data_IF_627161710236
#
_entry.id   IF_627161710236
#
_cell.length_a   1.000
_cell.length_b   1.000
_cell.length_c   1.000
_cell.angle_alpha   90.00
_cell.angle_beta   90.00
_cell.angle_gamma   90.00
#
_symmetry.space_group_name_H-M   'P 1'
#
loop_
_entity.id
_entity.type
_entity.pdbx_description
1 polymer ?
#
# COMPACT_ATOMS: atom_id res chain seq x y z
N UNK A 1 7.64 29.41 -37.83
CA UNK A 1 6.57 28.78 -36.61
C UNK A 1 7.18 29.95 -35.40
N UNK A 2 5.97 30.10 -34.79
CA UNK A 2 6.50 30.92 -33.37
C UNK A 2 6.13 29.90 -32.21
N UNK A 3 6.86 30.25 -30.89
CA UNK A 3 6.43 29.75 -29.85
C UNK A 3 5.03 29.81 -29.40
N UNK A 4 4.40 28.65 -29.12
CA UNK A 4 3.25 28.86 -28.59
C UNK A 4 2.45 28.05 -27.75
N UNK A 5 1.66 28.40 -26.30
CA UNK A 5 1.53 27.99 -25.23
C UNK A 5 0.17 26.93 -25.29
N UNK A 6 0.66 25.69 -25.24
CA UNK A 6 -0.05 24.48 -25.34
C UNK A 6 -0.73 23.95 -24.35
N UNK A 7 0.68 23.82 -23.39
CA UNK A 7 0.35 22.95 -22.09
C UNK A 7 0.43 23.80 -21.28
N UNK A 8 -0.70 24.39 -20.11
CA UNK A 8 -1.19 24.54 -19.44
C UNK A 8 -0.25 25.17 -17.91
N UNK A 9 0.17 25.56 -17.42
CA UNK A 9 0.28 25.44 -16.05
C UNK A 9 0.08 24.28 -14.87
N UNK A 10 -1.73 24.24 -14.83
CA UNK A 10 -1.64 22.87 -14.15
C UNK A 10 -1.91 21.84 -14.56
N UNK A 11 -2.15 21.89 -15.64
CA UNK A 11 -1.87 20.37 -16.62
C UNK A 11 -0.41 20.16 -16.24
N UNK A 12 0.89 20.53 -16.85
CA UNK A 12 2.19 20.56 -16.47
C UNK A 12 2.45 19.90 -15.36
N UNK A 13 1.93 21.31 -13.95
CA UNK A 13 2.22 20.40 -12.77
C UNK A 13 1.56 18.88 -12.46
N UNK A 14 0.27 18.91 -13.00
CA UNK A 14 -0.49 17.71 -12.58
C UNK A 14 0.46 16.05 -13.38
N UNK A 15 0.75 16.74 -14.33
CA UNK A 15 1.63 15.38 -15.36
C UNK A 15 2.53 14.87 -14.50
N UNK A 16 3.84 15.90 -14.07
CA UNK A 16 4.86 15.40 -13.49
C UNK A 16 4.67 15.30 -11.97
N UNK A 17 3.57 15.87 -11.20
CA UNK A 17 3.62 15.00 -10.05
C UNK A 17 2.64 13.52 -9.73
N UNK A 18 1.95 13.83 -11.18
CA UNK A 18 1.19 11.93 -11.06
C UNK A 18 2.50 10.82 -11.41
N UNK A 19 3.45 11.43 -12.36
CA UNK A 19 4.63 10.74 -12.77
C UNK A 19 5.32 10.38 -11.37
N UNK A 20 5.46 11.42 -11.01
CA UNK A 20 6.23 11.55 -9.56
C UNK A 20 5.76 10.69 -8.48
N UNK A 21 4.69 10.68 -8.36
CA UNK A 21 3.59 10.08 -7.07
C UNK A 21 3.84 8.64 -8.18
N UNK A 22 3.29 8.20 -9.09
CA UNK A 22 3.71 6.38 -9.51
C UNK A 22 5.02 6.23 -9.31
N UNK A 23 6.02 6.95 -9.31
CA UNK A 23 7.18 6.39 -9.53
C UNK A 23 7.44 6.05 -8.32
N UNK A 24 7.39 7.24 -7.06
CA UNK A 24 7.47 7.17 -5.47
C UNK A 24 6.78 5.91 -4.87
N UNK A 25 5.61 5.70 -5.31
CA UNK A 25 4.77 4.38 -4.95
C UNK A 25 5.47 3.12 -5.60
N UNK A 26 6.02 3.27 -6.50
CA UNK A 26 6.59 2.46 -7.26
C UNK A 26 7.71 1.73 -6.72
N UNK A 27 8.79 2.63 -6.16
CA UNK A 27 10.05 2.46 -5.55
C UNK A 27 9.34 1.96 -4.24
N UNK A 28 8.39 2.18 -3.73
CA UNK A 28 8.16 2.02 -1.97
C UNK A 28 7.64 0.07 -1.87
N UNK A 29 7.14 -0.15 -3.37
CA UNK A 29 6.10 -1.42 -3.09
C UNK A 29 6.61 -2.52 -2.55
N UNK A 30 8.19 -2.54 -2.01
CA UNK A 30 8.59 -4.35 -1.84
C UNK A 30 9.08 -4.37 -0.15
N UNK A 31 8.88 -2.81 0.30
CA UNK A 31 9.17 -2.75 1.89
C UNK A 31 7.68 -2.49 3.08
N UNK A 32 7.56 -3.37 4.29
CA UNK A 32 7.20 -2.93 4.94
C UNK A 32 6.95 -1.40 5.63
N UNK A 33 8.47 -1.15 6.06
CA UNK A 33 8.76 -0.20 6.18
C UNK A 33 8.49 1.24 5.41
N UNK A 34 8.22 1.01 4.00
CA UNK A 34 8.38 2.12 2.62
C UNK A 34 6.66 2.20 3.06
N UNK A 35 5.85 1.14 3.42
CA UNK A 35 4.24 1.41 3.43
C UNK A 35 3.72 2.65 3.24
N UNK A 36 3.97 3.55 4.55
CA UNK A 36 3.48 4.86 4.67
C UNK A 36 3.54 5.67 3.18
N UNK A 37 5.39 5.84 2.75
CA UNK A 37 5.39 6.93 1.79
C UNK A 37 4.64 6.14 0.64
N UNK A 38 4.87 4.47 0.60
CA UNK A 38 3.38 4.31 -0.99
C UNK A 38 2.43 4.58 -0.29
N UNK A 39 1.45 4.63 0.68
CA UNK A 39 0.25 4.89 0.92
C UNK A 39 -0.20 6.83 0.34
N UNK A 40 1.11 7.58 1.10
CA UNK A 40 1.25 8.98 0.75
C UNK A 40 0.86 8.96 -0.41
N UNK A 41 2.23 8.32 -1.26
CA UNK A 41 1.62 8.73 -3.06
C UNK A 41 0.82 8.51 -3.98
N UNK A 42 0.23 7.04 -3.38
CA UNK A 42 -1.40 6.50 -3.72
C UNK A 42 -2.30 7.43 -3.59
N UNK A 43 -2.30 7.67 -2.10
CA UNK A 43 -3.60 8.81 -1.93
C UNK A 43 -2.95 10.11 -2.98
N UNK A 44 -1.97 10.98 -2.85
CA UNK A 44 -1.43 12.01 -3.57
C UNK A 44 -1.92 11.88 -5.14
N UNK A 45 -1.57 10.58 -5.99
CA UNK A 45 -1.87 10.10 -6.84
C UNK A 45 -3.40 10.38 -7.25
N UNK A 46 -4.05 9.61 -6.18
CA UNK A 46 -5.63 9.20 -6.17
C UNK A 46 -6.77 10.87 -6.25
N UNK A 47 -5.89 11.80 -5.43
CA UNK A 47 -6.21 13.24 -5.35
C UNK A 47 -6.13 14.02 -6.73
N UNK A 48 -5.00 13.68 -7.15
CA UNK A 48 -4.26 14.21 -8.95
C UNK A 48 -5.16 14.01 -9.51
N UNK A 49 -5.65 12.29 -9.87
CA UNK A 49 -6.36 12.44 -10.79
C UNK A 49 -8.07 12.96 -10.79
N UNK A 50 -8.56 13.21 -9.40
CA UNK A 50 -9.42 14.06 -8.74
C UNK A 50 -9.93 14.96 -9.69
N UNK A 51 -8.42 15.81 -9.36
CA UNK A 51 -8.25 17.38 -9.91
C UNK A 51 -8.20 17.35 -11.24
N UNK A 52 -7.73 16.06 -12.31
CA UNK A 52 -7.41 16.01 -13.18
C UNK A 52 -8.90 15.76 -14.19
N UNK A 53 -9.55 14.80 -13.72
CA UNK A 53 -11.71 15.33 -14.21
C UNK A 53 -11.98 15.94 -13.98
N UNK A 54 -11.85 17.04 -13.28
CA UNK A 54 -12.55 18.37 -13.10
C UNK A 54 -11.82 19.48 -14.31
N UNK A 55 -10.08 19.57 -14.09
CA UNK A 55 -9.75 20.30 -15.05
C UNK A 55 -9.77 19.95 -16.46
N UNK A 56 -9.99 18.44 -16.74
CA UNK A 56 -10.16 17.92 -17.96
C UNK A 56 -11.55 18.29 -18.68
N UNK A 57 -12.30 19.38 -17.68
CA UNK A 57 -13.62 19.43 -18.06
C UNK A 57 -13.86 20.82 -18.03
N UNK A 58 -13.37 21.38 -17.73
CA UNK A 58 -13.03 23.25 -17.33
C UNK A 58 -11.80 23.91 -17.38
N UNK A 59 -10.47 23.18 -17.91
CA UNK A 59 -9.95 24.10 -18.63
C UNK A 59 -8.98 24.81 -19.70
N UNK A 60 -8.31 25.02 -19.64
CA UNK A 60 -7.45 25.08 -21.22
C UNK A 60 -7.93 24.56 -22.69
N UNK A 61 -8.41 24.62 -23.53
CA UNK A 61 -8.44 24.13 -24.67
C UNK A 61 -8.13 22.74 -24.90
N UNK A 62 -6.32 22.77 -24.42
CA UNK A 62 -5.60 21.82 -24.92
C UNK A 62 -5.61 20.93 -23.57
N UNK A 63 -6.05 21.11 -22.68
CA UNK A 63 -6.53 20.52 -21.13
C UNK A 63 -7.70 19.64 -21.08
N UNK A 64 -8.48 20.37 -21.74
CA UNK A 64 -10.02 19.27 -22.14
C UNK A 64 -9.84 18.24 -22.76
N UNK A 65 -10.79 17.17 -22.27
CA UNK A 65 -10.36 16.32 -22.96
C UNK A 65 -11.49 15.96 -24.20
N UNK A 66 -12.47 16.66 -24.23
CA UNK A 66 -12.97 16.77 -25.87
C UNK A 66 -12.22 17.24 -26.39
N UNK A 67 -10.75 18.29 -26.72
CA UNK A 67 -10.20 18.50 -27.59
C UNK A 67 -9.17 17.55 -28.32
N UNK A 68 -9.11 16.01 -27.45
CA UNK A 68 -8.26 14.57 -27.66
C UNK A 68 -9.17 13.34 -27.71
N UNK A 69 -10.29 13.85 -27.78
CA UNK A 69 -11.39 12.30 -27.67
C UNK A 69 -11.10 11.65 -28.92
N UNK A 70 -10.29 10.81 -29.31
CA UNK A 70 -9.95 9.91 -30.59
C UNK A 70 -10.25 8.34 -29.93
N UNK A 71 -10.94 7.40 -30.93
CA UNK A 71 -11.49 6.36 -30.64
C UNK A 71 -10.42 5.08 -30.82
N UNK A 72 -10.45 4.33 -30.19
CA UNK A 72 -8.72 3.40 -30.22
C UNK A 72 -8.61 2.79 -31.49
N UNK A 73 -9.32 2.88 -32.62
CA UNK A 73 -9.34 2.40 -33.51
C UNK A 73 -8.36 3.90 -34.29
N UNK A 74 -8.81 4.99 -34.20
CA UNK A 74 -8.01 5.89 -34.78
C UNK A 74 -6.97 6.22 -33.98
N UNK A 75 -6.08 5.86 -33.22
CA UNK A 75 -5.30 5.60 -31.78
C UNK A 75 -4.40 4.61 -32.49
N UNK A 76 -4.48 3.51 -32.81
CA UNK A 76 -3.78 1.96 -33.39
C UNK A 76 -3.75 2.50 -35.03
N UNK A 77 -4.57 2.98 -35.78
CA UNK A 77 -3.96 3.91 -37.43
C UNK A 77 -3.13 4.24 -36.63
N UNK A 78 -2.88 5.40 -36.38
CA UNK A 78 -2.03 6.35 -35.72
C UNK A 78 -0.26 5.68 -35.24
N UNK A 79 -0.86 5.01 -34.64
CA UNK A 79 0.36 4.10 -33.81
C UNK A 79 1.26 3.58 -35.16
N UNK A 80 0.87 2.88 -36.20
CA UNK A 80 1.44 2.61 -37.27
C UNK A 80 1.61 3.25 -38.32
N UNK A 81 1.32 4.30 -38.43
CA UNK A 81 1.44 5.68 -39.29
C UNK A 81 2.48 6.12 -38.78
N UNK A 82 2.59 6.50 -37.32
CA UNK A 82 4.13 6.82 -36.69
C UNK A 82 5.26 5.47 -36.72
N UNK A 83 4.82 5.16 -36.51
CA UNK A 83 6.18 3.27 -37.29
C UNK A 83 6.53 3.24 -37.79
N UNK A 84 5.75 3.57 -39.21
CA UNK A 84 5.94 4.28 -40.85
C UNK A 84 6.95 5.27 -41.03
N UNK A 85 7.16 5.77 -39.80
CA UNK A 85 7.09 7.56 -40.10
C UNK A 85 6.25 8.50 -41.18
N UNK A 86 5.26 7.98 -40.96
CA UNK A 86 4.25 9.12 -42.02
C UNK A 86 2.96 10.08 -41.13
N UNK A 87 3.07 9.43 -39.92
CA UNK A 87 2.22 10.28 -38.86
C UNK A 87 1.98 11.44 -39.13
N UNK A 88 0.71 12.05 -38.76
CA UNK A 88 0.46 13.68 -38.97
C UNK A 88 1.36 14.19 -37.35
N UNK A 89 1.54 14.88 -37.88
CA UNK A 89 2.18 16.10 -36.50
C UNK A 89 0.95 17.15 -36.24
N UNK A 90 0.47 17.28 -34.41
CA UNK A 90 0.08 17.15 -33.55
C UNK A 90 0.03 18.02 -32.71
N UNK A 91 -0.37 19.55 -32.83
CA UNK A 91 -0.42 20.55 -31.55
C UNK A 91 -0.78 19.62 -30.43
N UNK A 92 -1.42 19.06 -30.22
CA UNK A 92 -2.18 18.80 -28.68
C UNK A 92 -1.65 17.56 -28.59
N UNK A 93 -2.53 16.49 -27.88
CA UNK A 93 -2.49 15.25 -28.07
C UNK A 93 -2.49 14.61 -29.75
N UNK A 94 -2.03 13.49 -29.95
CA UNK A 94 -1.95 13.02 -30.93
C UNK A 94 -2.87 11.81 -30.83
N UNK A 95 -3.83 11.32 -31.87
CA UNK A 95 -4.75 9.70 -31.15
C UNK A 95 -3.88 8.62 -30.15
N UNK A 96 -2.39 8.24 -30.19
CA UNK A 96 -2.15 6.90 -29.51
C UNK A 96 -1.55 7.57 -28.59
N UNK A 97 -1.22 8.86 -27.86
CA UNK A 97 -1.02 9.93 -26.73
C UNK A 97 -2.80 9.72 -26.33
N UNK A 98 -3.53 10.08 -26.82
CA UNK A 98 -4.69 10.48 -26.29
C UNK A 98 -5.17 8.97 -25.70
N UNK A 99 -5.28 7.73 -26.22
CA UNK A 99 -5.11 6.35 -25.61
C UNK A 99 -4.51 6.50 -24.40
N UNK A 100 -3.18 6.58 -24.13
CA UNK A 100 -2.29 6.39 -23.24
C UNK A 100 -2.64 7.53 -22.32
N UNK A 101 -3.37 8.50 -22.25
CA UNK A 101 -3.69 9.56 -20.99
C UNK A 101 -4.90 8.85 -20.65
N UNK A 102 -5.49 8.30 -21.01
CA UNK A 102 -6.95 7.41 -20.53
C UNK A 102 -6.98 6.32 -19.98
N UNK A 103 -5.92 5.56 -20.65
CA UNK A 103 -5.50 4.04 -20.06
C UNK A 103 -4.67 4.68 -18.67
N UNK A 104 -3.96 5.45 -18.78
CA UNK A 104 -2.95 5.96 -17.49
C UNK A 104 -4.12 6.81 -16.59
N UNK A 105 -5.18 7.67 -16.86
CA UNK A 105 -5.84 7.63 -15.87
C UNK A 105 -6.55 6.63 -15.52
N UNK A 106 -7.02 6.10 -15.96
CA UNK A 106 -8.53 4.79 -16.04
C UNK A 106 -7.45 3.75 -14.96
N UNK A 107 -6.30 3.30 -15.57
CA UNK A 107 -5.53 2.19 -14.33
C UNK A 107 -5.19 2.93 -13.07
N UNK A 108 -4.56 4.28 -13.14
CA UNK A 108 -4.31 4.84 -11.88
C UNK A 108 -5.30 4.79 -11.19
N UNK A 109 -6.53 5.56 -11.30
CA UNK A 109 -7.62 5.11 -10.88
C UNK A 109 -8.22 3.92 -9.89
N UNK A 110 -7.83 2.76 -10.48
CA UNK A 110 -8.38 1.83 -10.31
C UNK A 110 -7.24 1.18 -9.57
N UNK A 111 -6.27 1.80 -9.43
CA UNK A 111 -4.98 1.10 -8.71
C UNK A 111 -4.73 2.31 -7.47
N UNK A 112 -5.46 3.69 -7.76
CA UNK A 112 -5.59 4.39 -6.39
C UNK A 112 -6.83 3.51 -5.21
N UNK A 113 -7.70 3.58 -6.28
CA UNK A 113 -9.14 2.64 -5.52
C UNK A 113 -9.21 1.77 -4.78
N UNK A 114 -8.52 0.54 -5.53
CA UNK A 114 -7.94 -1.21 -5.18
C UNK A 114 -6.91 -0.93 -3.61
N UNK A 115 -5.73 0.16 -4.16
CA UNK A 115 -4.78 0.49 -2.61
C UNK A 115 -5.93 1.12 -1.47
N UNK A 116 -6.77 2.03 -1.36
CA UNK A 116 -7.42 2.24 -0.26
C UNK A 116 -8.45 1.02 0.05
N UNK A 117 -8.59 0.42 -0.83
CA UNK A 117 -9.45 -0.97 -0.18
C UNK A 117 -8.47 -2.53 0.41
N UNK A 118 -7.53 -2.51 -0.33
CA UNK A 118 -6.28 -3.11 0.43
C UNK A 118 -5.86 -2.95 1.72
N UNK A 119 -5.50 -1.52 1.95
CA UNK A 119 -5.83 -0.85 3.02
C UNK A 119 -6.92 -1.15 4.13
N UNK A 120 -7.90 -1.09 3.82
CA UNK A 120 -9.02 -1.35 4.47
C UNK A 120 -9.23 -2.73 4.92
N UNK A 121 -8.81 -3.64 3.66
CA UNK A 121 -8.80 -5.10 4.12
C UNK A 121 -8.24 -6.24 4.48
N UNK A 122 -6.89 -5.72 4.31
CA UNK A 122 -5.63 -6.46 4.45
C UNK A 122 -5.17 -5.87 5.97
N UNK A 123 -4.94 -4.71 5.46
CA UNK A 123 -3.97 -3.93 7.04
C UNK A 123 -4.91 -3.78 8.09
N UNK A 124 -6.67 -3.74 7.44
CA UNK A 124 -7.86 -3.13 8.51
C UNK A 124 -7.33 -1.63 8.86
N UNK A 125 -7.00 -1.26 8.55
CA UNK A 125 -6.41 0.40 8.34
C UNK A 125 -7.28 1.38 7.25
N UNK A 126 -7.24 2.87 7.90
CA UNK A 126 -7.76 3.62 6.99
C UNK A 126 -9.08 4.17 6.52
N UNK A 127 -9.38 4.89 5.21
CA UNK A 127 -10.67 4.76 5.48
C UNK A 127 -11.94 3.75 4.69
N UNK A 128 -11.12 3.10 4.29
CA UNK A 128 -11.94 1.95 3.93
C UNK A 128 -11.55 0.56 4.70
N UNK A 129 -11.12 0.57 6.00
CA UNK A 129 -11.70 -0.05 6.84
C UNK A 129 -12.78 0.03 7.71
N UNK A 130 -13.30 0.30 7.88
CA UNK A 130 -14.99 0.84 7.95
C UNK A 130 -15.84 -0.33 7.84
N UNK A 131 -15.67 -1.05 6.86
CA UNK A 131 -16.23 -1.97 5.80
C UNK A 131 -16.64 -3.40 6.37
N UNK A 132 -15.60 -3.59 7.06
CA UNK A 132 -15.60 -5.54 7.32
C UNK A 132 -15.48 -6.34 6.62
N UNK A 133 -14.51 -5.99 5.80
CA UNK A 133 -14.05 -7.02 4.72
C UNK A 133 -13.11 -8.02 5.26
N UNK A 134 -13.35 -9.14 4.63
CA UNK A 134 -13.00 -10.30 5.06
C UNK A 134 -11.08 -10.10 4.22
N UNK A 135 -10.07 -10.76 4.90
CA UNK A 135 -8.76 -10.89 4.73
C UNK A 135 -9.05 -11.58 3.44
N UNK A 136 -9.39 -12.74 3.41
CA UNK A 136 -9.61 -13.24 1.97
C UNK A 136 -9.79 -12.18 0.83
N UNK A 137 -10.95 -11.44 0.84
CA UNK A 137 -11.34 -10.52 0.13
C UNK A 137 -10.13 -9.53 -0.08
N UNK A 138 -9.54 -8.75 1.21
CA UNK A 138 -8.40 -7.92 1.28
C UNK A 138 -7.18 -8.62 0.17
N UNK A 139 -6.86 -9.49 0.09
CA UNK A 139 -6.02 -9.70 -0.27
C UNK A 139 -5.97 -10.62 -2.18
N UNK A 140 -6.99 -10.62 -2.49
CA UNK A 140 -7.62 -10.46 -3.83
C UNK A 140 -7.75 -9.15 -4.21
N UNK A 141 -8.00 -8.18 -3.38
CA UNK A 141 -7.83 -6.93 -3.50
C UNK A 141 -5.95 -6.67 -4.02
N UNK A 142 -5.41 -6.79 -3.13
CA UNK A 142 -4.12 -7.16 -3.21
C UNK A 142 -3.53 -7.54 -4.52
N UNK A 143 -3.36 -8.79 -4.65
CA UNK A 143 -3.13 -9.12 -5.73
C UNK A 143 -3.51 -8.52 -7.09
N UNK A 144 -4.90 -7.92 -6.99
CA UNK A 144 -5.59 -7.26 -8.13
C UNK A 144 -4.73 -5.97 -8.36
N UNK A 145 -5.22 -5.08 -7.32
CA UNK A 145 -3.55 -4.12 -7.11
C UNK A 145 -2.02 -4.24 -7.72
N UNK A 146 -1.58 -4.92 -7.77
CA UNK A 146 -0.57 -5.20 -7.78
C UNK A 146 -0.35 -5.59 -9.65
N UNK A 147 -1.48 -6.59 -10.22
CA UNK A 147 -1.67 -6.42 -11.20
C UNK A 147 -1.76 -5.36 -12.07
N UNK A 148 -2.48 -4.16 -11.56
CA UNK A 148 -3.36 -3.40 -12.36
C UNK A 148 -1.94 -2.27 -11.82
N UNK A 149 -1.21 -1.93 -11.23
CA UNK A 149 0.45 -1.76 -11.11
C UNK A 149 1.02 -1.69 -12.27
N UNK A 150 1.79 -3.04 -12.45
CA UNK A 150 2.03 -3.55 -13.48
C UNK A 150 1.45 -3.62 -14.41
N UNK A 151 0.60 -3.46 -15.24
CA UNK A 151 -0.17 -3.00 -16.72
C UNK A 151 -0.36 -1.53 -16.51
N UNK A 152 0.06 -1.09 -15.45
CA UNK A 152 0.08 0.81 -15.15
C UNK A 152 1.15 1.09 -15.82
N UNK A 153 2.68 0.34 -15.56
CA UNK A 153 3.86 0.34 -15.42
C UNK A 153 4.37 0.04 -17.33
N UNK A 154 3.16 -0.94 -17.13
CA UNK A 154 3.31 -1.46 -18.92
C UNK A 154 3.11 -0.57 -19.74
N UNK A 155 2.32 0.60 -19.97
CA UNK A 155 1.27 1.89 -20.49
C UNK A 155 2.34 2.72 -20.18
N UNK A 156 3.61 3.40 -19.06
CA UNK A 156 3.92 3.96 -18.87
C UNK A 156 5.46 3.72 -19.33
N UNK A 157 5.84 2.63 -20.02
CA UNK A 157 7.36 2.03 -20.66
C UNK A 157 6.54 2.72 -22.15
N UNK A 158 5.41 2.02 -22.74
CA UNK A 158 4.66 2.46 -24.07
C UNK A 158 4.69 3.72 -24.32
N UNK A 159 4.28 4.70 -23.04
CA UNK A 159 4.09 6.54 -23.39
C UNK A 159 5.44 6.56 -23.60
N UNK A 160 6.31 5.95 -22.93
CA UNK A 160 7.94 6.98 -22.80
C UNK A 160 8.36 6.48 -24.08
N UNK A 161 8.14 5.37 -24.52
CA UNK A 161 8.41 5.07 -26.29
C UNK A 161 7.70 5.63 -27.27
N UNK A 162 6.83 5.95 -27.11
CA UNK A 162 5.91 6.98 -28.19
C UNK A 162 6.40 8.34 -27.92
N UNK A 163 6.86 9.23 -26.99
CA UNK A 163 7.19 10.33 -26.88
C UNK A 163 8.65 10.51 -27.46
N UNK A 164 9.46 9.11 -26.89
CA UNK A 164 10.96 9.18 -28.05
C UNK A 164 10.72 9.27 -29.57
N UNK A 165 10.22 8.28 -29.89
CA UNK A 165 9.60 7.97 -31.53
C UNK A 165 8.66 9.24 -31.97
N UNK A 166 7.96 9.99 -31.55
CA UNK A 166 7.32 10.93 -31.52
C UNK A 166 8.11 12.43 -31.68
N UNK A 167 9.02 12.72 -30.36
CA UNK A 167 10.26 13.47 -30.60
C UNK A 167 11.01 13.65 -31.83
N UNK A 168 11.21 12.04 -32.19
CA UNK A 168 12.52 12.33 -33.18
C UNK A 168 11.57 12.15 -34.64
N UNK A 169 10.63 11.67 -34.74
CA UNK A 169 9.73 11.91 -35.95
C UNK A 169 9.45 13.32 -36.41
N UNK A 170 8.88 13.96 -35.74
CA UNK A 170 8.49 15.51 -35.68
C UNK A 170 9.46 16.34 -35.68
N UNK A 171 11.46 15.98 -35.15
CA UNK A 171 12.27 16.93 -34.49
C UNK A 171 11.76 18.06 -33.35
N UNK A 172 10.70 17.25 -32.31
CA UNK A 172 10.45 18.35 -31.39
C UNK A 172 10.41 17.75 -30.38
N UNK A 173 11.59 18.04 -29.00
CA UNK A 173 11.57 17.46 -27.70
C UNK A 173 10.00 17.59 -26.74
N UNK A 174 9.27 16.75 -26.94
CA UNK A 174 8.16 16.85 -26.66
C UNK A 174 8.13 16.63 -24.97
N UNK A 175 8.94 15.87 -24.20
CA UNK A 175 9.51 16.49 -22.93
C UNK A 175 9.81 17.55 -22.37
N UNK A 176 10.58 18.43 -23.05
CA UNK A 176 10.90 19.58 -23.41
C UNK A 176 9.48 20.67 -23.02
N UNK A 177 8.91 20.25 -24.27
CA UNK A 177 7.58 20.80 -24.52
C UNK A 177 6.49 20.69 -23.24
N UNK A 178 6.53 19.65 -22.63
CA UNK A 178 6.03 19.19 -21.23
C UNK A 178 6.32 19.96 -20.05
N UNK A 179 7.82 20.53 -20.06
CA UNK A 179 8.40 21.14 -18.96
C UNK A 179 8.45 22.71 -19.00
N UNK A 180 7.98 23.29 -20.81
CA UNK A 180 7.85 24.67 -20.79
C UNK A 180 6.50 24.84 -21.11
N UNK A 181 5.52 24.16 -21.48
CA UNK A 181 4.27 24.17 -22.00
C UNK A 181 4.05 24.74 -23.61
N UNK A 182 5.24 24.92 -23.72
CA UNK A 182 5.65 25.66 -25.40
C UNK A 182 5.67 24.54 -26.32
N UNK A 183 4.98 25.04 -27.33
CA UNK A 183 5.12 24.25 -28.84
C UNK A 183 5.52 25.45 -30.37
N UNK A 184 6.77 24.72 -31.13
CA UNK A 184 6.49 25.62 -32.36
C UNK A 184 4.71 25.44 -33.13
N UNK A 185 4.28 26.38 -33.54
CA UNK A 185 3.09 26.45 -34.12
C UNK A 185 3.18 27.41 -35.28
N UNK A 186 2.31 27.58 -36.22
CA UNK A 186 2.03 28.40 -37.46
C UNK A 186 1.30 29.70 -36.92
N UNK A 187 2.03 31.08 -37.53
CA UNK A 187 1.00 32.02 -37.15
C UNK A 187 -0.77 31.84 -37.00
N UNK A 188 -0.96 32.16 -36.14
CA UNK A 188 -2.31 32.43 -35.87
C UNK A 188 -3.06 30.95 -34.92
N UNK A 189 -2.03 30.06 -34.78
CA UNK A 189 -2.64 28.73 -33.73
C UNK A 189 -2.92 29.66 -32.25
N UNK A 190 -4.40 28.90 -32.12
CA UNK A 190 -4.74 28.87 -30.49
C UNK A 190 -4.24 28.83 -29.45
N UNK A 191 -3.49 29.70 -28.65
CA UNK A 191 -2.77 29.55 -27.18
C UNK A 191 -3.71 29.62 -26.29
N UNK A 192 -3.27 28.36 -25.46
CA UNK A 192 -3.79 27.94 -24.15
C UNK A 192 -3.81 29.11 -23.22
N UNK A 193 -4.45 29.30 -22.28
CA UNK A 193 -4.46 30.40 -21.33
C UNK A 193 -3.50 29.51 -20.03
N UNK A 194 -2.49 30.10 -19.52
CA UNK A 194 -1.57 30.04 -18.22
C UNK A 194 -2.11 29.27 -17.18
N UNK A 195 -3.61 30.26 -16.52
CA UNK A 195 -3.67 29.72 -15.83
C UNK A 195 -2.98 29.42 -14.37
N UNK A 196 -1.79 30.82 -14.22
CA UNK A 196 -0.88 30.63 -13.47
C UNK A 196 -1.34 30.25 -11.77
N UNK A 197 -3.10 31.29 -11.76
CA UNK A 197 -3.10 31.16 -9.92
C UNK A 197 -3.93 29.56 -9.60
N UNK A 198 -4.65 28.82 -10.48
CA UNK A 198 -4.88 27.24 -10.47
C UNK A 198 -3.37 26.61 -9.65
N UNK A 199 -2.45 26.83 -10.63
CA UNK A 199 -1.30 25.99 -10.53
C UNK A 199 -0.62 26.24 -9.46
N UNK A 200 -0.53 27.72 -8.99
CA UNK A 200 -0.21 27.89 -7.18
C UNK A 200 -1.31 27.44 -6.55
N UNK A 201 -2.25 27.49 -6.62
CA UNK A 201 -3.13 26.45 -5.62
C UNK A 201 -2.90 25.19 -5.41
N UNK A 202 -2.79 24.85 -6.70
CA UNK A 202 -2.43 22.91 -6.89
C UNK A 202 -0.66 23.02 -6.05
N UNK A 203 -0.51 23.75 -6.28
CA UNK A 203 0.98 23.33 -5.21
C UNK A 203 0.66 24.14 -3.71
N UNK A 204 0.06 24.29 -3.84
CA UNK A 204 0.17 24.60 -2.47
C UNK A 204 -0.39 23.66 -1.26
N UNK A 205 -1.79 23.64 -2.19
CA UNK A 205 -2.79 21.79 -2.18
C UNK A 205 -1.58 21.02 -1.87
N UNK A 206 -1.17 20.43 -2.61
CA UNK A 206 -0.09 19.11 -2.53
C UNK A 206 0.90 19.67 -1.66
N UNK A 207 1.77 20.77 -1.05
CA UNK A 207 2.67 20.86 0.13
C UNK A 207 1.48 21.30 1.31
N UNK A 208 0.44 21.41 1.64
CA UNK A 208 0.10 21.25 3.11
C UNK A 208 -0.65 19.62 3.07
N UNK A 209 -0.83 19.13 1.78
CA UNK A 209 -1.24 17.72 2.38
C UNK A 209 -0.12 16.82 2.57
N UNK A 210 1.17 17.46 2.02
CA UNK A 210 2.34 16.82 2.29
C UNK A 210 2.36 16.78 3.81
N UNK A 211 2.71 18.60 3.87
CA UNK A 211 2.92 18.90 5.46
C UNK A 211 1.77 17.98 6.63
N UNK A 212 0.83 18.34 6.28
CA UNK A 212 -0.37 17.34 7.27
C UNK A 212 -0.03 15.70 7.25
N UNK A 213 0.43 15.64 5.97
CA UNK A 213 0.99 14.04 6.49
C UNK A 213 2.13 13.48 7.09
N UNK A 214 2.75 14.60 7.14
CA UNK A 214 4.14 14.24 7.56
C UNK A 214 4.50 15.05 8.61
N UNK A 215 3.47 15.19 9.03
CA UNK A 215 3.56 16.28 10.63
C UNK A 215 2.51 15.90 11.26
N UNK A 216 1.20 15.68 10.94
CA UNK A 216 0.15 15.26 11.64
C UNK A 216 -0.72 13.66 11.64
N UNK A 217 -0.90 13.94 10.45
CA UNK A 217 -1.28 12.15 9.74
C UNK A 217 -0.49 11.16 10.08
N UNK A 218 1.27 11.27 10.30
CA UNK A 218 2.46 11.23 10.21
C UNK A 218 2.95 10.01 11.44
N UNK A 219 2.64 11.29 12.73
CA UNK A 219 3.63 11.14 13.88
C UNK A 219 4.09 9.90 14.15
N UNK A 220 5.12 9.86 13.73
CA UNK A 220 6.55 10.03 14.06
C UNK A 220 7.52 9.50 12.76
N UNK A 221 8.50 10.53 12.31
CA UNK A 221 9.84 9.92 11.74
C UNK A 221 10.87 11.19 11.43
N UNK A 222 10.91 12.24 12.34
CA UNK A 222 11.67 12.82 11.89
C UNK A 222 12.78 12.69 12.48
N UNK A 223 12.54 12.67 13.65
CA UNK A 223 13.58 12.42 15.20
C UNK A 223 14.55 11.61 14.93
N UNK A 224 14.14 10.55 13.88
CA UNK A 224 14.97 9.20 13.43
C UNK A 224 16.06 9.60 12.50
N UNK A 225 16.51 10.55 12.26
CA UNK A 225 17.85 11.55 11.77
C UNK A 225 18.59 11.59 12.60
N UNK A 226 17.56 12.23 14.02
CA UNK A 226 18.79 12.81 14.94
C UNK A 226 18.18 11.91 16.34
N UNK A 227 18.77 10.53 16.20
CA UNK A 227 18.66 9.14 17.28
C UNK A 227 18.19 10.09 18.54
N UNK A 228 17.28 10.22 19.04
CA UNK A 228 17.03 10.22 20.78
C UNK A 228 15.56 9.20 21.31
N UNK A 229 16.30 8.77 22.16
CA UNK A 229 15.37 8.04 23.01
C UNK A 229 14.38 8.77 24.04
N UNK A 230 13.01 8.51 23.78
CA UNK A 230 12.41 9.22 24.94
C UNK A 230 11.22 8.44 25.08
N UNK A 231 11.16 7.98 26.33
CA UNK A 231 9.82 7.14 27.05
C UNK A 231 8.65 7.33 26.58
N UNK A 232 7.94 8.78 25.75
CA UNK A 232 6.95 9.19 25.85
C UNK A 232 5.98 8.04 25.10
N UNK A 233 6.82 7.31 24.08
CA UNK A 233 6.22 6.66 23.05
C UNK A 233 5.71 4.83 23.89
N UNK A 234 4.56 5.52 24.73
CA UNK A 234 4.05 3.65 24.50
C UNK A 234 2.91 3.35 24.37
N UNK A 235 2.24 4.38 23.15
CA UNK A 235 1.12 4.31 22.06
C UNK A 235 1.61 3.28 21.11
N UNK A 236 0.73 1.76 20.55
CA UNK A 236 0.83 1.53 19.38
C UNK A 236 1.30 2.18 18.15
N UNK A 237 2.40 2.32 17.48
CA UNK A 237 2.13 3.09 16.10
C UNK A 237 1.27 3.26 15.66
N UNK A 238 0.15 1.94 15.65
CA UNK A 238 -0.81 2.11 14.66
C UNK A 238 -1.38 1.33 15.76
N UNK A 239 -2.78 2.05 16.31
CA UNK A 239 -3.81 0.83 17.09
C UNK A 239 -3.99 0.05 15.86
N UNK A 240 -4.69 -1.51 16.24
CA UNK A 240 -5.36 -2.10 15.83
C UNK A 240 -6.91 -1.75 15.57
N UNK A 241 -7.26 -1.34 14.53
CA UNK A 241 -8.33 -0.86 13.94
C UNK A 241 -9.45 -2.12 14.21
N UNK A 242 -9.25 -3.32 14.01
CA UNK A 242 -10.06 -3.89 13.65
C UNK A 242 -10.97 -4.35 14.73
N UNK A 243 -11.91 -6.02 14.44
CA UNK A 243 -12.64 -6.02 15.67
C UNK A 243 -11.78 -6.44 16.85
N UNK A 244 -12.77 -5.91 18.03
CA UNK A 244 -11.85 -6.21 18.91
C UNK A 244 -11.73 -8.27 19.06
N UNK A 245 -10.45 -8.23 19.75
CA UNK A 245 -10.43 -9.88 19.75
C UNK A 245 -11.09 -10.55 20.87
N UNK A 246 -11.57 -11.36 21.03
CA UNK A 246 -12.55 -11.98 22.35
C UNK A 246 -11.73 -12.40 23.19
N UNK A 247 -11.75 -12.06 25.04
CA UNK A 247 -11.18 -12.41 25.62
C UNK A 247 -11.83 -13.19 26.54
N UNK A 248 -10.79 -13.91 27.61
CA UNK A 248 -10.98 -14.94 28.47
C UNK A 248 -10.03 -14.67 29.87
N UNK A 249 -10.54 -14.30 30.91
CA UNK A 249 -9.80 -14.25 32.68
C UNK A 249 -9.70 -15.83 32.47
N UNK A 250 -10.17 -16.97 32.04
CA UNK A 250 -9.31 -17.83 32.83
C UNK A 250 -8.54 -18.42 31.96
N UNK A 251 -8.19 -17.84 30.30
CA UNK A 251 -7.65 -17.95 29.51
C UNK A 251 -6.23 -17.17 30.03
N UNK A 252 -6.67 -16.07 30.29
CA UNK A 252 -5.62 -15.33 30.84
C UNK A 252 -4.47 -15.93 32.34
N UNK A 253 -5.23 -16.37 33.55
CA UNK A 253 -4.89 -17.14 34.41
C UNK A 253 -4.63 -18.33 34.45
N UNK A 254 -4.45 -18.72 33.52
CA UNK A 254 -3.87 -20.56 32.87
C UNK A 254 -2.61 -20.68 32.40
N UNK A 255 -3.11 -19.99 31.07
CA UNK A 255 -2.12 -19.69 29.96
C UNK A 255 -0.93 -18.40 30.11
N UNK A 256 -1.11 -17.32 30.59
CA UNK A 256 -0.31 -16.18 31.43
C UNK A 256 0.58 -16.37 32.79
N UNK A 257 0.25 -17.33 33.13
CA UNK A 257 0.93 -17.68 34.73
C UNK A 257 2.69 -17.46 34.12
N UNK A 258 3.14 -18.36 33.48
CA UNK A 258 4.72 -18.57 32.92
C UNK A 258 4.96 -17.92 31.92
N UNK A 259 4.34 -17.45 31.28
CA UNK A 259 4.77 -17.14 29.60
C UNK A 259 4.21 -15.25 29.05
N UNK A 260 3.86 -14.56 28.07
CA UNK A 260 2.89 -14.61 27.35
C UNK A 260 1.40 -15.40 27.15
N UNK A 261 0.43 -15.11 27.89
CA UNK A 261 -1.07 -15.78 27.33
C UNK A 261 -1.29 -15.50 25.96
N UNK A 262 -0.67 -16.53 25.15
CA UNK A 262 -0.68 -16.44 22.92
C UNK A 262 -1.85 -16.62 22.67
N UNK A 263 -2.58 -15.70 22.69
CA UNK A 263 -3.99 -15.67 21.68
C UNK A 263 -4.25 -16.94 21.06
N UNK A 264 -5.14 -17.36 21.21
CA UNK A 264 -5.82 -18.95 20.20
C UNK A 264 -5.64 -18.48 19.18
N UNK A 265 -5.60 -17.35 18.38
CA UNK A 265 -5.26 -16.99 16.91
C UNK A 265 -4.35 -17.68 16.38
N UNK A 266 -2.75 -17.57 17.46
CA UNK A 266 -1.61 -18.32 16.85
C UNK A 266 -1.11 -19.60 16.41
N UNK A 267 -2.65 -20.31 16.20
CA UNK A 267 -2.12 -21.87 16.19
C UNK A 267 -3.61 -22.53 15.87
N UNK A 268 -3.82 -23.43 14.89
CA UNK A 268 -4.48 -23.94 14.89
C UNK A 268 -5.44 -24.24 16.04
N UNK A 269 -6.90 -24.83 15.84
CA UNK A 269 -7.94 -25.13 16.63
C UNK A 269 -7.36 -27.35 17.20
N UNK A 270 -6.62 -27.52 16.34
CA UNK A 270 -5.91 -29.01 16.24
C UNK A 270 -4.71 -29.08 17.16
N UNK A 271 -3.87 -27.81 16.87
CA UNK A 271 -3.10 -28.00 17.88
C UNK A 271 -2.65 -27.74 19.17
N UNK A 272 -4.32 -26.37 19.81
CA UNK A 272 -4.61 -26.02 20.71
C UNK A 272 -4.95 -27.49 21.77
N UNK A 273 -5.75 -28.75 20.75
CA UNK A 273 -6.52 -29.96 21.47
C UNK A 273 -5.00 -30.76 21.76
N UNK A 274 -4.34 -30.95 20.81
CA UNK A 274 -3.00 -31.86 21.38
C UNK A 274 -2.22 -31.24 22.35
N UNK A 275 -1.98 -29.76 22.15
CA UNK A 275 -1.23 -28.99 23.10
C UNK A 275 -2.16 -29.17 24.94
N UNK A 276 -3.22 -28.99 24.83
CA UNK A 276 -4.24 -29.24 26.22
C UNK A 276 -4.45 -30.78 26.54
N UNK A 277 -4.35 -31.63 25.32
CA UNK A 277 -4.41 -33.12 25.72
C UNK A 277 -3.30 -33.55 26.23
N UNK A 278 -1.33 -32.93 26.01
CA UNK A 278 -0.46 -33.17 26.33
C UNK A 278 0.03 -32.33 27.84
N UNK A 279 -1.25 -31.86 27.96
CA UNK A 279 -0.36 -31.08 29.11
C UNK A 279 0.49 -31.26 30.51
N UNK A 280 0.45 -32.62 30.58
CA UNK A 280 1.33 -33.18 31.72
C UNK A 280 2.61 -32.71 31.13
N UNK A 281 3.41 -32.48 30.15
CA UNK A 281 4.29 -32.52 29.63
C UNK A 281 4.66 -31.29 28.51
N UNK A 282 4.06 -30.23 28.75
CA UNK A 282 4.01 -29.01 28.27
C UNK A 282 5.44 -28.51 28.45
N UNK A 283 6.16 -29.23 26.94
CA UNK A 283 7.90 -28.51 26.74
C UNK A 283 8.48 -28.32 27.91
N UNK A 284 8.44 -29.32 28.69
CA UNK A 284 8.88 -30.11 29.99
C UNK A 284 8.51 -30.09 31.38
N UNK A 285 7.13 -29.48 31.70
CA UNK A 285 6.59 -29.05 32.84
C UNK A 285 5.29 -29.41 32.74
N UNK A 286 5.06 -30.05 33.90
CA UNK A 286 3.43 -30.28 33.90
C UNK A 286 2.18 -29.00 34.60
N UNK A 287 1.39 -28.72 33.55
CA UNK A 287 0.52 -27.66 33.66
C UNK A 287 -0.63 -28.00 35.22
N UNK A 288 -0.53 -28.91 35.58
CA UNK A 288 -1.71 -29.51 36.69
C UNK A 288 -2.65 -29.23 36.53
N UNK A 289 -3.21 -29.02 35.23
CA UNK A 289 -4.81 -29.07 34.74
C UNK A 289 -5.62 -30.06 35.06
N UNK A 290 -7.09 -29.65 35.95
CA UNK A 290 -7.91 -30.20 35.89
C UNK A 290 -9.06 -30.22 34.47
N UNK A 291 -9.59 -31.27 34.32
CA UNK A 291 -10.26 -32.18 33.16
C UNK A 291 -11.50 -31.16 33.11
N UNK A 292 -12.06 -29.93 34.10
CA UNK A 292 -12.74 -29.46 34.11
C UNK A 292 -12.46 -28.07 33.15
N UNK A 293 -11.33 -27.12 33.82
CA UNK A 293 -10.14 -26.44 32.99
C UNK A 293 -9.85 -26.76 31.73
N UNK A 294 -9.50 -27.89 31.85
CA UNK A 294 -8.82 -28.03 30.06
C UNK A 294 -10.59 -27.77 29.52
N UNK A 295 -11.45 -28.61 29.42
CA UNK A 295 -12.59 -28.20 28.91
C UNK A 295 -12.90 -26.86 28.40
N UNK A 296 -12.90 -26.06 29.59
CA UNK A 296 -13.12 -24.12 29.64
C UNK A 296 -12.19 -23.88 28.72
N UNK A 297 -10.99 -23.87 28.81
CA UNK A 297 -9.81 -23.51 27.97
C UNK A 297 -10.04 -23.75 26.44
N UNK A 298 -10.18 -25.33 26.25
CA UNK A 298 -10.82 -25.21 24.75
C UNK A 298 -12.09 -24.91 24.19
N UNK A 299 -12.97 -24.74 25.05
CA UNK A 299 -14.25 -24.07 25.00
C UNK A 299 -13.98 -22.70 24.35
N UNK A 300 -13.01 -21.82 24.66
CA UNK A 300 -12.08 -20.46 24.43
C UNK A 300 -11.40 -20.81 23.29
N UNK A 301 -10.68 -21.55 23.43
CA UNK A 301 -9.26 -21.47 22.62
C UNK A 301 -10.07 -21.85 20.97
N UNK A 302 -10.72 -23.60 20.55
CA UNK A 302 -10.90 -24.02 19.32
C UNK A 302 -12.07 -22.90 19.10
N UNK A 303 -12.94 -22.13 19.13
CA UNK A 303 -13.72 -21.32 18.39
C UNK A 303 -12.93 -20.24 18.05
N UNK A 304 -11.79 -19.57 18.47
CA UNK A 304 -10.77 -18.31 18.42
C UNK A 304 -9.87 -18.79 17.45
N UNK A 305 -9.22 -19.77 17.10
CA UNK A 305 -7.92 -20.36 16.68
C UNK A 305 -7.58 -20.07 15.48
N UNK A 306 -6.67 -20.00 15.20
CA UNK A 306 -6.10 -19.51 13.32
C UNK A 306 -7.51 -19.57 12.46
N UNK A 307 -8.07 -20.87 12.44
CA UNK A 307 -8.93 -21.33 11.75
C UNK A 307 -10.27 -19.91 10.98
N UNK A 308 -10.33 -19.11 12.13
CA UNK A 308 -11.02 -17.82 12.17
C UNK A 308 -10.77 -16.97 10.79
N UNK A 309 -9.15 -16.78 11.57
CA UNK A 309 -9.03 -15.50 10.45
C UNK A 309 -8.61 -14.01 11.16
N UNK A 310 -9.11 -13.99 12.41
CA UNK A 310 -9.47 -12.78 12.79
C UNK A 310 -8.55 -11.63 12.99
N UNK A 311 -7.23 -12.01 12.94
CA UNK A 311 -6.35 -10.97 12.47
C UNK A 311 -5.33 -11.67 11.21
N UNK A 312 -4.75 -10.47 10.56
CA UNK A 312 -3.93 -11.02 9.59
C UNK A 312 -3.05 -11.89 9.86
N UNK A 313 -2.19 -12.02 10.64
CA UNK A 313 -1.52 -13.25 11.36
C UNK A 313 -1.71 -14.43 11.24
N UNK A 314 -3.20 -14.49 12.20
CA UNK A 314 -4.00 -16.02 12.11
C UNK A 314 -4.85 -16.37 10.55
N UNK A 315 -4.98 -15.65 9.64
CA UNK A 315 -4.95 -15.60 8.81
C UNK A 315 -4.02 -16.37 7.55
N UNK A 316 -3.07 -16.01 7.53
CA UNK A 316 -1.63 -16.21 7.23
C UNK A 316 -0.89 -17.69 7.86
N UNK A 317 -1.26 -17.73 9.63
CA UNK A 317 -1.03 -18.87 10.23
C UNK A 317 -1.21 -19.92 9.69
N UNK A 318 -3.02 -20.19 9.78
CA UNK A 318 -3.87 -21.19 9.33
C UNK A 318 -3.69 -21.51 7.48
N UNK A 319 -3.55 -20.71 6.48
CA UNK A 319 -2.86 -21.17 5.38
C UNK A 319 -1.66 -21.72 5.09
N UNK A 320 -0.60 -21.32 6.08
CA UNK A 320 0.80 -21.70 6.08
C UNK A 320 1.38 -23.49 6.24
N UNK A 321 0.12 -23.64 7.70
CA UNK A 321 0.30 -25.09 8.00
C UNK A 321 -0.66 -25.77 7.37
N UNK A 322 0.12 -27.03 7.16
CA UNK A 322 -0.41 -27.86 5.98
C UNK A 322 -2.05 -28.61 7.24
N UNK A 323 -2.85 -29.25 6.43
CA UNK A 323 -3.98 -29.57 7.61
C UNK A 323 -3.60 -31.42 8.01
N UNK A 324 -2.41 -31.70 7.49
CA UNK A 324 -1.84 -33.29 7.56
C UNK A 324 -0.93 -32.69 9.16
N UNK A 325 -0.32 -31.79 9.58
CA UNK A 325 0.27 -31.42 10.28
C UNK A 325 -0.01 -30.58 11.72
N UNK A 326 0.18 -30.77 12.76
CA UNK A 326 -0.37 -30.50 14.15
C UNK A 326 0.63 -29.62 14.81
N UNK A 327 1.58 -28.57 14.50
CA UNK A 327 2.31 -27.97 15.36
C UNK A 327 2.40 -27.53 16.67
N UNK A 328 3.22 -27.82 17.49
CA UNK A 328 2.40 -27.38 19.20
C UNK A 328 3.27 -26.12 19.06
N UNK A 329 4.59 -25.42 18.86
CA UNK A 329 4.92 -24.26 18.99
C UNK A 329 4.27 -23.46 17.63
N UNK A 330 4.21 -21.79 18.63
CA UNK A 330 3.69 -20.69 17.40
C UNK A 330 5.04 -20.80 16.51
N UNK A 331 6.22 -20.60 16.80
CA UNK A 331 7.47 -20.33 16.93
C UNK A 331 7.72 -21.33 15.87
N UNK A 332 7.47 -22.52 15.38
CA UNK A 332 8.17 -23.46 14.81
C UNK A 332 6.80 -23.47 13.06
N UNK A 333 5.93 -22.92 13.10
CA UNK A 333 4.74 -22.45 12.02
C UNK A 333 5.83 -22.06 10.71
N UNK A 334 5.09 -22.29 10.26
CA UNK A 334 5.93 -21.85 8.53
C UNK A 334 5.80 -20.81 8.29
N UNK A 335 4.97 -19.79 8.50
CA UNK A 335 4.21 -18.29 8.63
C UNK A 335 5.41 -17.67 9.62
N UNK A 336 5.32 -17.91 11.19
CA UNK A 336 6.18 -17.58 12.30
C UNK A 336 8.01 -17.45 11.81
N UNK A 337 8.54 -18.53 11.18
CA UNK A 337 9.67 -19.07 10.67
C UNK A 337 10.09 -18.21 9.08
N UNK A 338 9.01 -18.02 8.15
CA UNK A 338 9.29 -17.05 7.52
C UNK A 338 9.37 -15.57 7.54
N UNK A 339 8.55 -15.17 8.31
CA UNK A 339 8.62 -13.47 8.79
C UNK A 339 9.77 -13.51 9.76
N UNK A 340 9.97 -14.12 10.28
CA UNK A 340 11.27 -13.96 11.78
C UNK A 340 12.97 -14.46 10.65
N UNK A 341 12.80 -15.07 9.86
CA UNK A 341 14.39 -15.57 9.37
C UNK A 341 15.33 -14.33 8.91
N UNK A 342 14.91 -13.49 9.08
CA UNK A 342 15.53 -11.82 8.50
C UNK A 342 16.17 -11.17 9.76
N UNK A 343 15.59 -11.66 10.85
CA UNK A 343 16.38 -10.73 11.82
C UNK A 343 17.46 -11.71 12.62
N UNK A 344 18.52 -10.14 12.72
CA UNK A 344 19.89 -10.86 12.67
C UNK A 344 20.17 -11.27 14.37
N UNK A 345 21.02 -12.22 14.08
CA UNK A 345 21.41 -12.65 15.42
C UNK A 345 21.32 -11.80 16.64
N UNK A 346 22.50 -10.83 16.50
CA UNK A 346 22.26 -9.79 17.49
C UNK A 346 21.03 -9.36 18.00
N UNK A 347 20.16 -9.46 17.13
CA UNK A 347 18.91 -9.08 17.50
C UNK A 347 17.92 -10.03 18.81
N UNK A 348 18.04 -11.37 18.22
CA UNK A 348 17.97 -12.20 19.20
C UNK A 348 19.05 -12.39 20.31
N UNK A 349 20.29 -12.01 20.63
CA UNK A 349 21.15 -11.77 21.29
C UNK A 349 20.71 -10.87 22.56
N UNK A 350 19.62 -9.83 22.44
CA UNK A 350 18.99 -8.95 23.11
C UNK A 350 18.59 -9.14 24.65
N UNK A 351 19.10 -8.70 25.67
CA UNK A 351 18.97 -9.38 26.94
C UNK A 351 17.39 -8.57 27.32
N UNK A 352 16.76 -8.10 26.75
CA UNK A 352 15.71 -7.77 26.77
C UNK A 352 14.38 -8.32 25.93
N UNK A 353 15.13 -9.70 24.59
CA UNK A 353 14.10 -10.44 24.03
C UNK A 353 14.18 -11.34 24.60
N UNK A 354 15.49 -12.14 25.01
CA UNK A 354 15.84 -13.01 25.99
C UNK A 354 15.04 -14.55 24.85
N UNK A 355 14.49 -14.85 24.19
CA UNK A 355 13.69 -16.10 23.88
C UNK A 355 13.10 -15.33 22.58
N UNK A 356 12.72 -16.20 21.72
CA UNK A 356 11.51 -16.64 20.55
C UNK A 356 10.62 -16.60 21.20
N UNK A 357 10.59 -17.04 22.32
CA UNK A 357 8.65 -17.39 23.40
C UNK A 357 8.40 -15.16 23.64
N UNK A 358 9.24 -14.78 23.86
CA UNK A 358 8.61 -13.23 24.20
C UNK A 358 8.59 -12.34 23.01
N UNK A 359 7.48 -12.90 22.68
CA UNK A 359 6.66 -12.12 21.12
C UNK A 359 6.57 -10.01 21.91
N UNK A 360 6.50 -10.12 23.02
CA UNK A 360 5.81 -8.90 23.57
C UNK A 360 7.09 -8.16 23.69
N UNK A 361 8.21 -8.33 23.56
CA UNK A 361 9.45 -7.63 23.79
C UNK A 361 9.53 -7.31 22.47
N UNK A 362 8.85 -7.40 21.07
CA UNK A 362 9.28 -6.85 19.91
C UNK A 362 8.01 -6.59 19.36
N UNK A 363 6.74 -6.87 19.78
CA UNK A 363 5.18 -7.00 19.06
C UNK A 363 4.52 -5.93 20.32
N UNK A 364 4.43 -4.59 20.46
CA UNK A 364 3.40 -3.85 20.89
C UNK A 364 1.81 -4.29 21.76
N UNK A 365 1.40 -5.09 20.61
CA UNK A 365 0.28 -5.15 20.66
C UNK A 365 0.36 -7.08 20.92
N UNK A 366 0.94 -7.78 21.54
CA UNK A 366 1.01 -9.45 21.52
C UNK A 366 0.51 -9.12 22.18
N UNK A 367 -0.31 -8.94 23.42
CA UNK A 367 -0.90 -8.67 24.30
C UNK A 367 -2.45 -8.71 23.53
N UNK A 368 -2.85 -7.98 23.24
CA UNK A 368 -3.92 -7.89 22.22
C UNK A 368 -4.20 -9.07 21.42
N UNK A 369 -2.83 -9.67 20.64
CA UNK A 369 -3.29 -10.81 19.92
C UNK A 369 -3.40 -10.23 18.26
N UNK A 370 -2.88 -9.26 18.25
CA UNK A 370 -2.86 -8.75 16.67
C UNK A 370 -2.09 -8.62 15.95
N UNK A 371 -0.86 -8.84 16.00
CA UNK A 371 0.65 -9.19 15.78
C UNK A 371 0.60 -8.20 14.58
N UNK A 372 0.30 -7.48 14.58
CA UNK A 372 0.20 -6.24 12.92
C UNK A 372 1.89 -5.69 13.04
N UNK A 373 2.45 -5.72 11.46
CA UNK A 373 3.67 -5.11 11.12
C UNK A 373 3.59 -3.87 11.55
N UNK A 374 2.49 -2.84 11.77
CA UNK A 374 3.19 -1.79 12.41
C UNK A 374 3.14 -1.70 13.94
N UNK A 375 2.82 -2.59 14.29
CA UNK A 375 3.03 -2.60 16.20
C UNK A 375 5.00 -2.98 16.44
N UNK A 376 5.06 -3.60 15.60
CA UNK A 376 6.66 -4.01 15.50
C UNK A 376 7.25 -2.80 16.09
N UNK A 377 8.18 -3.29 17.83
CA UNK A 377 9.85 -2.23 18.17
C UNK A 377 10.13 -2.70 18.24
N UNK A 378 11.86 -3.33 17.88
CA UNK A 378 12.64 -3.88 19.12
C UNK A 378 12.95 -2.60 19.82
N UNK A 379 12.82 -3.22 21.04
CA UNK A 379 13.16 -1.63 22.50
C UNK A 379 15.05 -1.74 22.60
N UNK A 380 15.29 -0.77 22.11
CA UNK A 380 17.01 -0.70 22.29
C UNK A 380 17.38 -0.66 24.01
#
# INVERSE_FOLDING_TARGET
MQSTLIWDLPLRLFHWLFAASFLGAWLTTESDQWLSLHTFFGYLMLSLIGFRLVWGLTGSRYARFSSFLYGPRVGLDYLRQAIAGSAARHLGHNPAGSQAVFLLLGLGLLVGLSGLFTQGGEEQQGAAAIGGLSFALGKAIKEGHGLLANLMLLVVFAHLAGVALESWLHQENLARSMVTGLKAAESGAPAARPHKLVGLLLLVAVATFGTWWFFYAWHEPVERLGGHDDAANEAPHVAFVGKPLPESAKWQEECGSCHLAFHPSLLPARSWQALLAGQGRHFGDDLGLDAATVAELLAFAVPNAAEQGATEAAWKINRSIPTSSTPLRISETPYWTKKHREIADVDWQNPKVKSKANCAACHRDAEAGTFEDAAMQVRN
#
